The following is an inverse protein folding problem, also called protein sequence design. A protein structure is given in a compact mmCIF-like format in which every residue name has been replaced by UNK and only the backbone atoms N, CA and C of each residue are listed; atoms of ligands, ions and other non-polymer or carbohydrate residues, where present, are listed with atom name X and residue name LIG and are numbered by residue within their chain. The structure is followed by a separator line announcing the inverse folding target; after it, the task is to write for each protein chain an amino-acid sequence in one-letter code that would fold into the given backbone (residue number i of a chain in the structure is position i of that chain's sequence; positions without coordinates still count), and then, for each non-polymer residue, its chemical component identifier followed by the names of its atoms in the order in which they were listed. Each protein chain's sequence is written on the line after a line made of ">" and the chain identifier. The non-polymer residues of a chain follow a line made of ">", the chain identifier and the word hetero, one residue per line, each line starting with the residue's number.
data_IF_274503422117
#
_entry.id   IF_274503422117
#
_cell.length_a   1.000
_cell.length_b   1.000
_cell.length_c   1.000
_cell.angle_alpha   90.00
_cell.angle_beta   90.00
_cell.angle_gamma   90.00
#
_symmetry.space_group_name_H-M   'P 1'
#
loop_
_entity.id
_entity.type
_entity.pdbx_description
1 polymer ?
#
# COMPACT_ATOMS: atom_id res chain seq x y z
N UNK A 1 -11.35 -14.35 -27.51
CA UNK A 1 -9.88 -13.63 -28.15
C UNK A 1 -9.37 -13.87 -27.34
N UNK A 2 -8.14 -14.04 -27.61
CA UNK A 2 -6.70 -14.02 -27.04
C UNK A 2 -6.55 -12.45 -26.49
N UNK A 3 -6.06 -12.49 -24.78
CA UNK A 3 -5.30 -10.65 -24.72
C UNK A 3 -3.98 -10.79 -25.35
N UNK A 4 -3.49 -9.48 -26.29
CA UNK A 4 -2.69 -9.41 -26.47
C UNK A 4 -1.93 -8.18 -25.92
N UNK A 5 -0.74 -8.69 -24.99
CA UNK A 5 0.37 -7.22 -24.59
C UNK A 5 1.31 -6.45 -25.36
N UNK A 6 1.41 -5.37 -24.73
CA UNK A 6 2.74 -4.69 -25.14
C UNK A 6 3.10 -3.45 -23.89
N UNK A 7 4.50 -3.70 -23.85
CA UNK A 7 5.17 -2.88 -23.12
C UNK A 7 5.84 -1.71 -23.57
N UNK A 8 6.31 -0.37 -22.51
CA UNK A 8 6.85 0.59 -22.90
C UNK A 8 7.49 1.24 -22.20
N UNK A 9 8.71 2.13 -22.24
CA UNK A 9 9.33 2.69 -20.82
C UNK A 9 9.31 3.77 -20.85
N UNK A 10 9.04 5.39 -20.62
CA UNK A 10 9.11 6.38 -20.34
C UNK A 10 10.02 7.13 -19.35
N UNK A 11 11.20 8.39 -20.19
CA UNK A 11 11.80 8.77 -19.01
C UNK A 11 10.84 9.83 -18.31
N UNK A 12 10.81 9.71 -16.95
CA UNK A 12 9.90 11.14 -17.00
C UNK A 12 10.96 12.55 -16.78
N UNK A 13 10.44 13.52 -17.17
CA UNK A 13 10.43 14.82 -16.85
C UNK A 13 10.37 15.36 -15.55
N UNK A 14 11.51 16.23 -15.11
CA UNK A 14 10.94 17.37 -14.03
C UNK A 14 10.72 16.79 -13.07
N UNK A 15 10.15 18.11 -11.82
CA UNK A 15 10.34 17.40 -10.33
C UNK A 15 9.13 16.56 -10.15
N UNK A 16 9.31 15.21 -9.48
CA UNK A 16 8.21 14.88 -8.96
C UNK A 16 8.08 14.71 -7.55
N UNK A 17 7.10 14.81 -7.02
CA UNK A 17 6.59 15.14 -5.20
C UNK A 17 5.79 14.50 -5.05
N UNK A 18 4.67 13.89 -6.03
CA UNK A 18 3.84 12.96 -5.56
C UNK A 18 3.16 11.91 -6.47
N UNK A 19 2.74 10.68 -6.04
CA UNK A 19 2.52 9.92 -7.24
C UNK A 19 0.64 9.61 -6.58
N UNK A 20 0.17 9.76 -8.23
CA UNK A 20 -1.74 9.73 -8.00
C UNK A 20 -2.01 8.55 -8.58
N UNK A 21 -2.49 7.60 -8.19
CA UNK A 21 -3.10 6.27 -8.64
C UNK A 21 -4.44 6.45 -9.17
N UNK A 22 -5.39 6.28 -10.12
CA UNK A 22 -6.07 6.27 -10.58
C UNK A 22 -6.39 5.39 -11.79
N UNK A 23 -5.85 4.28 -11.73
CA UNK A 23 -5.78 2.83 -12.31
C UNK A 23 -6.90 1.82 -12.31
N UNK A 24 -7.91 2.14 -12.88
CA UNK A 24 -9.37 0.75 -12.95
C UNK A 24 -8.47 -0.80 -12.97
N UNK A 25 -7.52 -1.41 -13.90
CA UNK A 25 -7.09 -2.65 -13.38
C UNK A 25 -5.34 -2.48 -13.97
N UNK A 26 -4.91 -3.49 -13.25
CA UNK A 26 -3.22 -4.03 -13.04
C UNK A 26 -2.87 -3.34 -12.13
N UNK A 27 -1.95 -3.45 -11.51
CA UNK A 27 -0.53 -3.34 -10.71
C UNK A 27 -0.36 -2.65 -10.67
N UNK A 28 0.30 -1.70 -9.59
CA UNK A 28 1.40 -0.47 -9.25
C UNK A 28 2.05 -1.23 -8.39
N UNK A 29 3.26 -0.32 -9.10
CA UNK A 29 4.52 -0.92 -8.24
C UNK A 29 5.67 0.33 -8.69
N UNK A 30 5.88 1.35 -6.92
CA UNK A 30 6.64 2.46 -6.66
C UNK A 30 7.71 2.17 -5.92
N UNK A 31 9.38 2.80 -6.68
CA UNK A 31 9.93 2.07 -5.69
C UNK A 31 10.61 3.32 -5.86
N UNK A 32 11.64 3.72 -4.62
CA UNK A 32 12.77 4.76 -4.81
C UNK A 32 14.07 4.72 -5.67
N UNK A 33 14.09 5.42 -6.14
CA UNK A 33 15.28 5.21 -7.38
C UNK A 33 16.55 5.11 -6.70
N UNK A 34 17.59 4.72 -6.96
CA UNK A 34 18.76 4.73 -6.43
C UNK A 34 20.01 5.38 -7.44
N UNK A 35 20.32 6.11 -6.76
CA UNK A 35 21.61 7.04 -7.41
C UNK A 35 20.58 7.78 -7.80
N UNK A 36 21.62 8.93 -8.45
CA UNK A 36 21.13 10.21 -9.47
C UNK A 36 21.34 9.67 -10.97
N UNK A 37 20.24 9.97 -11.75
CA UNK A 37 19.71 9.97 -12.68
C UNK A 37 18.65 10.20 -13.50
N UNK A 38 18.08 10.19 -14.38
CA UNK A 38 16.59 9.89 -14.81
C UNK A 38 15.71 9.15 -13.95
N UNK A 39 14.60 9.57 -14.08
CA UNK A 39 13.08 8.49 -13.48
C UNK A 39 13.00 7.89 -14.89
N UNK A 40 12.27 7.06 -13.98
CA UNK A 40 11.58 5.88 -14.94
C UNK A 40 10.42 5.54 -15.31
N UNK A 41 9.28 5.37 -16.09
CA UNK A 41 7.95 4.78 -15.84
C UNK A 41 7.91 3.71 -16.78
N UNK A 42 8.00 2.25 -16.66
CA UNK A 42 8.11 0.99 -17.44
C UNK A 42 6.14 0.48 -17.00
N UNK A 43 5.28 0.75 -18.40
CA UNK A 43 4.02 0.36 -17.87
C UNK A 43 3.99 -0.76 -18.99
N UNK A 44 2.99 -2.12 -19.13
CA UNK A 44 2.72 -3.13 -19.44
C UNK A 44 1.29 -3.58 -19.48
N UNK A 45 1.01 -3.34 -20.79
CA UNK A 45 -0.80 -3.01 -21.36
C UNK A 45 -1.30 -4.85 -21.70
N UNK A 46 -2.18 -5.13 -21.21
CA UNK A 46 -2.74 -6.14 -21.75
C UNK A 46 -4.10 -5.61 -22.52
N UNK A 47 -4.58 -6.31 -23.57
CA UNK A 47 -5.92 -5.45 -24.26
C UNK A 47 -6.08 -6.36 -24.99
N UNK A 48 -7.77 -6.56 -25.11
CA UNK A 48 -8.51 -7.43 -25.98
C UNK A 48 -9.35 -6.45 -27.00
N UNK A 49 -9.66 -6.83 -28.25
CA UNK A 49 -9.60 -5.67 -29.23
C UNK A 49 -8.66 -5.03 -30.12
N UNK A 50 -9.00 -3.83 -30.19
CA UNK A 50 -8.23 -2.42 -30.73
C UNK A 50 -7.05 -2.40 -29.35
N UNK A 51 -5.80 -1.85 -29.97
CA UNK A 51 -4.75 -1.63 -28.93
C UNK A 51 -5.14 -0.15 -29.07
N UNK A 52 -5.07 0.37 -27.53
CA UNK A 52 -4.78 1.67 -27.32
C UNK A 52 -3.84 2.28 -27.64
N UNK A 53 -3.45 3.05 -28.10
CA UNK A 53 -2.45 3.73 -28.86
C UNK A 53 -2.11 5.07 -27.61
N UNK A 54 -2.77 4.74 -26.57
CA UNK A 54 -2.94 6.65 -25.85
C UNK A 54 -1.83 6.42 -24.63
N UNK A 55 -1.12 7.72 -24.18
CA UNK A 55 -0.34 7.66 -23.04
C UNK A 55 -1.36 7.28 -21.93
N UNK A 56 -1.12 6.80 -21.03
CA UNK A 56 -2.04 6.09 -19.89
C UNK A 56 -1.85 7.07 -18.94
N UNK A 57 -0.91 7.89 -18.56
CA UNK A 57 -0.12 8.71 -17.37
C UNK A 57 0.10 10.02 -17.56
N UNK A 58 0.20 11.01 -16.79
CA UNK A 58 0.56 12.64 -16.92
C UNK A 58 1.08 13.16 -15.75
N UNK A 59 1.85 14.02 -16.01
CA UNK A 59 2.31 14.71 -15.11
C UNK A 59 1.56 16.53 -14.90
N UNK A 60 0.85 16.90 -13.36
CA UNK A 60 0.44 18.13 -13.24
C UNK A 60 1.46 18.66 -12.02
N UNK A 61 2.10 19.87 -11.75
CA UNK A 61 2.27 20.35 -10.87
C UNK A 61 3.49 19.34 -9.96
N UNK A 62 3.90 18.21 -10.72
CA UNK A 62 5.32 17.49 -9.24
C UNK A 62 3.89 16.23 -9.39
N UNK A 63 2.96 16.25 -9.62
CA UNK A 63 2.36 14.86 -9.43
C UNK A 63 2.47 14.21 -10.94
N UNK A 64 2.91 12.84 -10.22
CA UNK A 64 2.77 11.84 -11.28
C UNK A 64 0.90 11.12 -12.06
N UNK A 65 0.20 11.50 -12.45
CA UNK A 65 -0.61 10.49 -12.54
C UNK A 65 -0.69 9.41 -12.98
N UNK A 66 -1.23 8.11 -12.20
CA UNK A 66 -1.12 6.62 -13.00
C UNK A 66 -2.63 6.36 -13.10
N UNK A 67 -2.89 6.32 -15.04
CA UNK A 67 -4.30 6.27 -15.37
C UNK A 67 -4.42 4.88 -16.07
N UNK A 68 -5.59 4.66 -15.79
CA UNK A 68 -6.13 3.60 -16.34
C UNK A 68 -6.10 3.50 -18.11
N UNK A 69 -6.86 1.98 -18.88
CA UNK A 69 -6.28 1.98 -19.53
C UNK A 69 -8.09 1.76 -20.81
N UNK A 70 -9.06 1.88 -19.74
CA UNK A 70 -10.76 1.65 -20.24
C UNK A 70 -10.91 0.25 -19.54
N UNK A 71 -11.75 0.08 -20.16
CA UNK A 71 -12.85 -1.36 -19.78
C UNK A 71 -12.32 -2.40 -20.68
N UNK A 72 -11.98 -2.34 -21.52
CA UNK A 72 -10.95 -4.22 -21.93
C UNK A 72 -9.56 -3.88 -21.80
N UNK A 73 -8.67 -3.15 -20.97
CA UNK A 73 -7.58 -3.93 -20.90
C UNK A 73 -7.03 -3.10 -19.46
N UNK A 74 -5.75 -3.95 -19.16
CA UNK A 74 -5.32 -3.72 -17.57
C UNK A 74 -4.06 -3.43 -17.99
N UNK A 75 -3.40 -2.27 -17.11
CA UNK A 75 -2.33 -1.26 -17.36
C UNK A 75 -1.48 -1.35 -16.11
N UNK A 76 -0.52 -2.23 -16.02
CA UNK A 76 0.74 -2.55 -14.82
C UNK A 76 1.68 -0.99 -14.95
N UNK A 77 2.13 -0.78 -13.74
CA UNK A 77 3.19 0.00 -13.51
C UNK A 77 4.18 -0.41 -12.91
N UNK A 78 5.25 0.56 -13.54
CA UNK A 78 6.75 -0.03 -12.25
C UNK A 78 7.31 1.57 -12.55
N UNK A 79 7.05 2.37 -11.74
CA UNK A 79 7.74 3.36 -11.46
C UNK A 79 9.37 3.84 -10.32
N UNK A 80 9.96 3.93 -10.83
CA UNK A 80 11.31 4.54 -9.87
C UNK A 80 11.12 6.43 -9.59
N UNK A 81 10.88 6.71 -8.40
CA UNK A 81 10.86 8.09 -8.44
C UNK A 81 11.80 8.39 -7.10
N UNK A 82 11.99 10.09 -6.74
CA UNK A 82 12.67 10.09 -5.91
C UNK A 82 12.31 9.98 -4.21
N UNK A 83 13.43 10.04 -3.47
CA UNK A 83 12.99 9.51 -1.87
C UNK A 83 11.68 10.55 -1.70
N UNK A 84 10.96 10.30 -0.45
CA UNK A 84 10.07 10.70 0.00
C UNK A 84 8.99 10.90 -0.79
N UNK A 85 8.83 10.83 -1.68
CA UNK A 85 6.96 10.87 -2.57
C UNK A 85 5.87 10.14 -1.78
N UNK A 86 5.19 10.83 -1.95
CA UNK A 86 4.10 10.55 -1.87
C UNK A 86 3.32 10.44 -2.68
N UNK A 87 2.41 9.16 -2.01
CA UNK A 87 1.36 8.12 -2.57
C UNK A 87 0.37 7.94 -2.25
N UNK A 88 -0.52 8.51 -3.17
CA UNK A 88 -2.04 8.22 -2.96
C UNK A 88 -3.06 7.51 -4.02
N UNK A 89 -4.19 7.83 -4.24
CA UNK A 89 -5.26 7.20 -4.99
C UNK A 89 -5.67 5.83 -4.82
N UNK A 90 -6.41 5.13 -5.78
CA UNK A 90 -7.02 4.21 -5.69
C UNK A 90 -6.26 3.37 -7.34
N UNK A 91 -6.48 2.19 -6.91
CA UNK A 91 -6.45 1.13 -7.86
C UNK A 91 -8.05 -0.04 -7.40
N UNK A 92 -8.80 -0.16 -8.36
CA UNK A 92 -9.98 -0.51 -8.61
C UNK A 92 -9.77 -2.63 -8.35
N UNK A 93 -8.93 -2.36 -9.48
CA UNK A 93 -8.24 -4.11 -9.48
C UNK A 93 -6.85 -4.55 -10.01
N UNK A 94 -6.19 -4.76 -8.81
CA UNK A 94 -4.65 -4.71 -8.69
C UNK A 94 -3.83 -4.28 -7.43
N UNK A 95 -2.90 -4.88 -7.44
CA UNK A 95 -1.60 -5.10 -6.41
C UNK A 95 -1.09 -4.02 -6.35
N UNK A 96 -1.10 -3.23 -4.81
CA UNK A 96 -0.20 -1.82 -5.15
C UNK A 96 1.38 -2.41 -4.19
N UNK A 97 2.24 -2.19 -5.01
CA UNK A 97 3.47 -2.77 -3.99
C UNK A 97 4.25 -1.15 -4.04
N UNK A 98 4.97 -0.71 -2.78
CA UNK A 98 5.40 0.56 -3.04
C UNK A 98 6.62 0.61 -1.46
N UNK A 99 7.98 0.94 -2.24
CA UNK A 99 9.44 0.80 -1.91
C UNK A 99 9.67 1.99 -1.05
N UNK A 100 10.13 2.61 -0.20
CA UNK A 100 10.58 3.61 -0.01
C UNK A 100 10.32 4.41 -0.53
N UNK A 101 9.05 4.82 0.42
CA UNK A 101 8.25 6.36 -0.41
C UNK A 101 8.01 6.55 1.13
N UNK A 102 7.12 8.07 1.02
CA UNK A 102 6.95 8.87 2.04
C UNK A 102 5.77 8.55 2.85
N UNK A 103 4.68 9.54 2.98
CA UNK A 103 3.11 9.23 3.13
C UNK A 103 2.49 8.28 2.19
N UNK A 104 1.80 7.52 2.42
CA UNK A 104 0.77 6.63 1.71
C UNK A 104 -0.10 6.77 2.14
N UNK A 105 -0.99 7.43 1.11
CA UNK A 105 -3.03 7.31 1.26
C UNK A 105 -3.76 6.47 0.24
N UNK A 106 -3.78 4.71 0.30
CA UNK A 106 -4.20 4.24 -0.93
C UNK A 106 -5.10 3.41 -0.97
N UNK A 107 -6.24 2.86 -1.96
CA UNK A 107 -6.88 2.00 -1.81
C UNK A 107 -6.96 1.29 -2.50
N UNK A 108 -7.45 -0.50 -2.72
CA UNK A 108 -7.56 -1.17 -3.69
C UNK A 108 -8.87 -1.75 -3.53
N UNK A 109 -9.62 -2.21 -4.40
CA UNK A 109 -10.50 -3.13 -4.66
C UNK A 109 -10.32 -4.56 -4.44
N UNK A 110 -9.45 -4.71 -5.26
CA UNK A 110 -8.87 -6.53 -5.12
C UNK A 110 -7.29 -6.23 -5.43
N UNK A 111 -6.83 -6.90 -4.33
CA UNK A 111 -5.48 -7.01 -4.74
C UNK A 111 -5.12 -6.96 -3.50
N UNK A 112 -3.58 -7.48 -3.66
CA UNK A 112 -2.62 -7.34 -1.87
C UNK A 112 -1.78 -5.36 -1.94
N UNK A 113 -2.03 -5.39 -0.87
CA UNK A 113 -0.95 -3.81 -0.61
C UNK A 113 -0.02 -3.98 0.32
N UNK A 114 1.58 -4.31 -0.27
CA UNK A 114 2.70 -4.72 0.20
C UNK A 114 3.23 -3.24 0.33
N UNK A 115 4.09 -2.77 1.52
CA UNK A 115 4.84 -1.90 1.68
C UNK A 115 6.46 -1.90 2.47
N UNK A 116 7.17 -1.46 2.04
CA UNK A 116 8.55 -1.66 2.87
C UNK A 116 8.97 -0.15 2.28
N UNK A 117 9.53 0.54 3.82
CA UNK A 117 10.06 1.57 3.89
C UNK A 117 9.15 2.26 3.34
N UNK A 118 8.39 2.65 4.38
CA UNK A 118 7.97 3.86 4.28
C UNK A 118 7.91 4.97 5.34
N UNK A 119 8.35 6.43 5.36
CA UNK A 119 8.47 7.51 6.40
C UNK A 119 7.89 8.23 6.89
N UNK A 120 6.62 8.41 6.12
CA UNK A 120 5.45 9.02 6.40
C UNK A 120 4.08 8.50 7.22
N UNK A 121 3.16 8.46 7.22
CA UNK A 121 1.91 8.21 7.75
C UNK A 121 1.45 7.62 6.91
N UNK A 122 0.57 6.04 7.38
CA UNK A 122 0.46 5.26 6.19
C UNK A 122 -0.98 5.18 6.40
N UNK A 123 -1.75 5.17 5.57
CA UNK A 123 -3.75 5.18 5.43
C UNK A 123 -3.65 4.04 4.16
N UNK A 124 -4.40 3.34 4.51
CA UNK A 124 -4.43 1.60 3.33
C UNK A 124 -5.69 1.24 3.58
N UNK A 125 -6.64 0.73 2.81
CA UNK A 125 -7.55 -0.35 2.62
C UNK A 125 -7.45 -0.88 1.18
N UNK A 126 -8.84 -1.97 1.39
CA UNK A 126 -8.43 -2.65 0.85
C UNK A 126 -9.43 -3.78 0.67
N UNK A 127 -10.65 -4.49 -0.24
CA UNK A 127 -11.71 -4.70 -0.13
C UNK A 127 -11.10 -6.33 -0.29
N UNK A 128 -10.42 -6.49 -1.42
CA UNK A 128 -10.33 -8.02 -0.91
C UNK A 128 -8.89 -8.25 -1.17
N UNK A 129 -8.33 -8.00 -0.14
CA UNK A 129 -7.08 -8.53 0.01
C UNK A 129 -5.85 -8.32 1.02
N UNK A 130 -4.57 -9.03 0.94
CA UNK A 130 -3.99 -8.73 2.18
C UNK A 130 -3.12 -7.38 2.15
N UNK A 131 -2.88 -7.24 3.71
CA UNK A 131 -1.90 -5.93 3.45
C UNK A 131 -0.79 -6.15 4.39
N UNK A 132 -0.03 -5.87 3.89
CA UNK A 132 1.39 -6.10 4.26
C UNK A 132 2.62 -4.71 4.19
N UNK A 133 2.84 -4.37 6.01
CA UNK A 133 3.84 -3.47 5.91
C UNK A 133 4.97 -3.56 6.67
N UNK A 134 6.28 -3.10 6.16
CA UNK A 134 7.30 -3.61 6.87
C UNK A 134 8.40 -2.26 6.99
N UNK A 135 9.15 -1.71 8.05
CA UNK A 135 9.94 -0.62 8.02
C UNK A 135 9.21 0.65 7.98
N UNK A 136 8.19 0.81 8.35
CA UNK A 136 7.74 1.83 8.75
C UNK A 136 7.82 2.78 9.52
N UNK A 137 8.42 3.80 9.50
CA UNK A 137 8.90 4.67 10.63
C UNK A 137 7.90 6.36 10.25
N UNK A 138 6.87 6.63 10.05
CA UNK A 138 5.83 7.65 10.08
C UNK A 138 5.18 7.46 11.39
N UNK A 139 4.54 8.46 11.87
CA UNK A 139 3.83 8.81 12.87
C UNK A 139 2.73 7.76 13.52
N UNK A 140 2.06 7.01 12.41
CA UNK A 140 1.25 6.36 12.69
C UNK A 140 0.51 5.15 11.15
N UNK A 141 -0.05 3.84 11.94
CA UNK A 141 -0.48 3.01 10.32
C UNK A 141 -2.21 3.17 10.52
N UNK A 142 -2.47 3.31 9.54
CA UNK A 142 -4.01 3.40 9.31
C UNK A 142 -4.46 1.88 8.74
N UNK A 143 -4.72 0.90 8.77
CA UNK A 143 -5.16 -0.18 7.61
C UNK A 143 -6.61 -0.86 7.56
N UNK A 144 -7.40 -1.24 6.44
CA UNK A 144 -8.22 -2.08 6.84
C UNK A 144 -8.22 -2.83 5.20
N UNK A 145 -9.20 -3.81 5.70
CA UNK A 145 -9.13 -4.75 5.01
C UNK A 145 -10.98 -5.49 4.83
N UNK A 146 -11.53 -6.06 4.04
CA UNK A 146 -12.73 -6.76 4.90
C UNK A 146 -12.24 -7.92 4.22
N UNK A 147 -11.72 -8.44 3.30
CA UNK A 147 -11.37 -10.16 3.00
C UNK A 147 -9.95 -10.01 2.98
N UNK A 148 -9.06 -10.01 4.18
CA UNK A 148 -7.53 -10.10 3.96
C UNK A 148 -6.90 -10.40 5.13
N UNK A 149 -5.37 -10.68 5.39
CA UNK A 149 -4.86 -10.65 6.45
C UNK A 149 -4.04 -9.66 6.31
N UNK A 150 -3.88 -8.52 7.87
CA UNK A 150 -3.19 -7.57 8.17
C UNK A 150 -1.78 -8.04 8.63
N UNK A 151 -0.52 -7.65 8.06
CA UNK A 151 0.66 -8.06 8.92
C UNK A 151 1.48 -6.87 8.76
N UNK A 152 2.10 -6.44 10.29
CA UNK A 152 2.51 -5.31 10.32
C UNK A 152 3.62 -5.31 10.91
N UNK A 153 5.29 -4.60 10.57
CA UNK A 153 6.51 -5.16 11.34
C UNK A 153 6.62 -3.28 11.22
N UNK A 154 6.26 -2.70 11.99
CA UNK A 154 6.87 -1.15 12.10
C UNK A 154 8.04 -1.31 12.79
N UNK A 155 9.36 -0.23 12.39
CA UNK A 155 10.30 -0.33 12.53
C UNK A 155 10.62 0.87 13.95
N UNK A 156 9.73 1.19 14.24
CA UNK A 156 9.57 2.27 15.24
C UNK A 156 8.49 2.18 16.43
N UNK A 157 8.23 2.11 17.49
CA UNK A 157 6.67 2.93 18.02
C UNK A 157 6.43 3.58 17.62
N UNK A 158 5.18 3.41 17.70
CA UNK A 158 3.92 4.01 16.55
C UNK A 158 2.59 3.76 16.81
N UNK A 159 1.56 4.56 16.35
CA UNK A 159 -0.10 4.01 16.49
C UNK A 159 0.05 3.22 15.64
N UNK A 160 -1.28 1.83 16.08
CA UNK A 160 -1.54 1.54 14.93
C UNK A 160 -3.00 1.42 14.95
N UNK A 161 -3.92 1.59 13.77
CA UNK A 161 -5.41 1.29 13.94
C UNK A 161 -5.34 0.13 12.84
N UNK A 162 -5.72 -1.05 12.86
CA UNK A 162 -5.60 -1.80 11.95
C UNK A 162 -7.18 -2.93 12.41
N UNK A 163 -7.51 -2.68 11.40
CA UNK A 163 -9.52 -3.75 11.17
C UNK A 163 -9.80 -4.76 10.04
N UNK A 164 -10.18 -5.86 10.26
CA UNK A 164 -10.64 -6.55 8.83
C UNK A 164 -11.99 -6.93 9.39
N UNK A 165 -12.85 -7.76 8.62
CA UNK A 165 -13.85 -8.73 8.86
C UNK A 165 -13.26 -9.93 8.55
N UNK A 166 -12.66 -10.79 7.58
CA UNK A 166 -12.13 -12.13 7.59
C UNK A 166 -10.70 -12.09 7.62
N UNK A 167 -10.08 -12.22 8.29
CA UNK A 167 -8.65 -12.73 8.66
C UNK A 167 -8.23 -12.32 9.88
N UNK A 168 -6.68 -12.32 9.75
CA UNK A 168 -5.84 -12.55 10.93
C UNK A 168 -5.31 -10.90 10.70
N UNK A 169 -5.00 -10.51 12.08
CA UNK A 169 -4.05 -8.92 12.47
C UNK A 169 -3.25 -9.98 12.83
N UNK A 170 -2.05 -9.42 12.58
CA UNK A 170 -0.45 -9.43 13.19
C UNK A 170 0.56 -8.45 12.84
N UNK A 171 0.97 -8.45 14.32
CA UNK A 171 1.42 -6.94 14.78
C UNK A 171 2.86 -7.83 14.71
N UNK A 172 4.02 -7.00 14.63
CA UNK A 172 5.35 -7.14 15.49
C UNK A 172 5.85 -5.76 16.10
N UNK A 173 6.06 -5.34 16.63
CA UNK A 173 6.23 -4.05 17.20
C UNK A 173 7.69 -4.09 17.84
N UNK A 174 8.37 -2.88 17.77
CA UNK A 174 9.72 -2.58 18.96
C UNK A 174 9.29 -2.78 20.39
N UNK A 175 9.95 -2.63 21.25
CA UNK A 175 9.17 -2.77 22.64
C UNK A 175 9.23 -1.04 23.16
N UNK A 176 7.85 -1.03 23.55
CA UNK A 176 7.60 0.36 23.97
C UNK A 176 6.53 0.24 24.67
N UNK A 177 5.57 1.69 25.13
CA UNK A 177 4.62 1.42 25.91
C UNK A 177 3.46 1.51 25.07
N UNK A 178 2.40 0.50 25.19
CA UNK A 178 1.37 0.87 24.53
C UNK A 178 -0.14 0.31 25.19
N UNK A 179 -0.83 1.62 24.70
CA UNK A 179 -2.48 1.37 24.89
C UNK A 179 -2.93 0.39 24.22
N UNK A 180 -3.44 -0.72 24.63
CA UNK A 180 -4.00 -1.70 23.52
C UNK A 180 -5.56 -2.04 23.54
N UNK A 181 -5.70 -1.99 22.67
CA UNK A 181 -7.43 -2.12 22.52
C UNK A 181 -7.75 -3.26 21.59
N UNK A 182 -8.12 -4.14 21.67
CA UNK A 182 -8.31 -5.57 20.92
C UNK A 182 -9.88 -5.89 20.99
N UNK A 183 -10.29 -6.35 19.76
CA UNK A 183 -11.68 -7.24 19.47
C UNK A 183 -11.58 -8.00 18.73
N UNK A 184 -12.10 -9.28 18.81
CA UNK A 184 -12.49 -10.22 17.94
C UNK A 184 -13.65 -10.99 17.83
N UNK A 185 -13.99 -11.21 17.17
CA UNK A 185 -15.54 -11.80 17.31
C UNK A 185 -15.55 -13.41 17.44
N UNK A 186 -14.67 -13.82 16.76
CA UNK A 186 -14.76 -15.53 16.23
C UNK A 186 -13.26 -15.46 15.52
N UNK A 187 -12.04 -15.62 17.03
CA UNK A 187 -10.69 -15.44 16.48
C UNK A 187 -10.29 -15.97 17.93
N UNK A 188 -8.88 -16.30 18.13
CA UNK A 188 -8.13 -16.28 19.37
C UNK A 188 -7.21 -14.87 19.41
N UNK A 189 -6.63 -14.59 20.65
CA UNK A 189 -5.61 -13.45 21.02
C UNK A 189 -4.54 -13.73 21.47
N UNK A 190 -3.45 -13.32 21.01
CA UNK A 190 -2.21 -13.11 21.66
C UNK A 190 -1.64 -12.60 21.67
N UNK A 191 -1.78 -11.48 22.53
CA UNK A 191 -0.83 -10.57 23.09
C UNK A 191 0.24 -10.19 24.03
N UNK A 192 1.29 -10.07 23.06
CA UNK A 192 2.78 -10.46 23.79
C UNK A 192 3.14 -9.31 24.18
N UNK A 193 2.36 -7.78 24.16
CA UNK A 193 2.65 -6.80 24.85
C UNK A 193 1.83 -6.34 26.18
N UNK A 194 2.40 -5.74 26.99
CA UNK A 194 1.29 -5.37 28.28
C UNK A 194 0.82 -4.22 27.79
N UNK A 195 -0.45 -4.52 27.86
CA UNK A 195 -0.96 -3.05 28.01
C UNK A 195 -1.01 -2.18 29.28
N UNK A 196 -0.88 -0.82 28.66
CA UNK A 196 -0.22 0.04 29.86
C UNK A 196 -1.31 1.61 29.14
N UNK A 197 -2.57 1.86 30.08
CA UNK A 197 -2.94 3.15 30.08
C UNK A 197 -2.73 4.36 29.95
N UNK A 198 -1.20 4.64 30.41
CA UNK A 198 -1.08 5.63 30.21
C UNK A 198 0.49 5.64 29.09
N UNK A 199 0.30 4.64 28.17
CA UNK A 199 1.21 4.36 27.09
C UNK A 199 1.08 5.15 25.99
N UNK A 200 2.48 5.77 25.69
CA UNK A 200 2.18 6.94 24.32
C UNK A 200 1.51 6.34 23.37
N UNK A 201 1.67 4.88 22.89
CA UNK A 201 1.13 5.10 21.50
C UNK A 201 0.01 3.90 22.01
N UNK A 202 -0.98 4.11 20.87
CA UNK A 202 -2.10 3.22 20.91
C UNK A 202 -2.14 2.26 20.20
N UNK A 203 -2.58 1.20 20.24
CA UNK A 203 -3.02 -0.01 19.33
C UNK A 203 -4.31 -0.41 19.07
N UNK A 204 -5.23 0.14 18.30
CA UNK A 204 -6.37 -0.34 18.11
C UNK A 204 -6.64 -0.98 17.35
N UNK A 205 -7.26 -2.66 17.30
CA UNK A 205 -7.17 -3.98 16.59
C UNK A 205 -8.76 -4.93 16.66
N UNK A 206 -8.83 -4.58 15.21
CA UNK A 206 -10.44 -5.13 15.43
C UNK A 206 -10.42 -6.34 14.20
N UNK A 207 -11.15 -7.41 14.36
CA UNK A 207 -11.14 -8.45 13.55
C UNK A 207 -12.54 -9.05 13.92
N UNK A 208 -13.40 -9.27 12.53
CA UNK A 208 -14.89 -10.24 13.17
C UNK A 208 -14.50 -11.99 12.82
N UNK A 209 -13.58 -12.12 12.36
CA UNK A 209 -13.46 -13.73 11.52
C UNK A 209 -12.18 -13.59 11.48
N UNK A 210 -10.91 -13.82 12.82
CA UNK A 210 -9.60 -14.12 12.76
C UNK A 210 -9.24 -13.92 14.29
N UNK A 211 -7.51 -14.67 13.58
CA UNK A 211 -6.87 -14.39 15.17
C UNK A 211 -6.47 -12.72 15.31
N UNK A 212 -6.24 -12.29 16.45
CA UNK A 212 -5.48 -11.19 16.75
C UNK A 212 -3.95 -11.31 17.26
N UNK A 213 -3.05 -11.21 16.77
CA UNK A 213 -1.40 -11.39 17.36
C UNK A 213 -0.52 -10.14 17.30
N UNK A 214 -0.25 -10.05 18.70
CA UNK A 214 0.82 -8.75 18.63
C UNK A 214 2.27 -9.72 19.35
N UNK A 215 3.32 -9.23 18.70
CA UNK A 215 4.63 -9.92 19.36
C UNK A 215 5.48 -8.71 19.53
N UNK A 216 6.50 -9.11 20.61
CA UNK A 216 7.37 -8.01 20.20
C UNK A 216 9.12 -8.26 19.26
N UNK A 217 9.45 -6.96 18.68
CA UNK A 217 10.31 -7.70 17.58
C UNK A 217 11.73 -8.23 18.44
#
# INVERSE_FOLDING_TARGET
>A
MKGETFGDDTTLSGKITSVRLENGSGGVTVNRREGSGELSLRREVEYRGDKSQGVTHRIENGMLILGGCGSRCSVNYTVDVPVGVLVNGEVSSGGIHLTKVGAVKVTTGSGRIEMNGVSGAVEVKASNGRITGQDIKGARIQAQTTNGEINLTPAAPLDVQASTSNGAITLTLPKAEYQVMDNTNNGDKAIGVSDDPSGRFRLDLKSSDGDITVKNS
#
